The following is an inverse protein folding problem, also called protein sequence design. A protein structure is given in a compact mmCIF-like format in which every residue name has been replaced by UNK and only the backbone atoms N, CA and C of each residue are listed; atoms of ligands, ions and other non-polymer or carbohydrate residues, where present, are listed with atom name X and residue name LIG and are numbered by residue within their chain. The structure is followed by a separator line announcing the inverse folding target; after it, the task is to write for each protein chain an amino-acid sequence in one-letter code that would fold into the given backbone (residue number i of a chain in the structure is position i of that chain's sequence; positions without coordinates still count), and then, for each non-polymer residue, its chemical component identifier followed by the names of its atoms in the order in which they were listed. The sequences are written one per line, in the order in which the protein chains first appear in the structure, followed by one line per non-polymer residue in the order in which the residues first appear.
data_IF_868002665000
#
_entry.id   IF_868002665000
#
_cell.length_a   1.000
_cell.length_b   1.000
_cell.length_c   1.000
_cell.angle_alpha   90.00
_cell.angle_beta   90.00
_cell.angle_gamma   90.00
#
_symmetry.space_group_name_H-M   'P 1'
#
loop_
_entity.id
_entity.type
_entity.pdbx_description
1 polymer ?
#
# COMPACT_ATOMS: atom_id res chain seq x y z
N UNK A 1 5.61 5.76 -31.95
CA UNK A 1 4.71 6.21 -31.95
C UNK A 1 3.92 4.63 -31.65
N UNK A 2 3.93 3.72 -30.79
CA UNK A 2 3.14 2.98 -29.89
C UNK A 2 2.41 3.21 -28.49
N UNK A 3 1.54 4.02 -28.47
CA UNK A 3 0.60 4.14 -27.04
C UNK A 3 0.28 2.75 -26.86
N UNK A 4 0.77 2.51 -25.28
CA UNK A 4 0.51 1.35 -24.39
C UNK A 4 -1.22 1.18 -24.20
N UNK A 5 -2.07 0.82 -25.49
CA UNK A 5 -3.54 1.22 -25.65
C UNK A 5 -3.69 -0.43 -24.31
N UNK A 6 -4.35 -0.46 -23.69
CA UNK A 6 -5.33 -1.42 -22.73
C UNK A 6 -6.53 -1.92 -24.22
N UNK A 7 -6.43 -2.74 -25.06
CA UNK A 7 -6.81 -3.41 -25.69
C UNK A 7 -8.39 -4.30 -25.44
N UNK A 8 -9.62 -2.73 -25.54
CA UNK A 8 -10.83 -2.80 -25.16
C UNK A 8 -11.41 -3.62 -26.66
N UNK A 9 -11.39 -4.86 -26.41
CA UNK A 9 -12.33 -5.43 -27.94
C UNK A 9 -13.11 -4.83 -28.06
N UNK A 10 -13.95 -4.75 -28.56
CA UNK A 10 -14.92 -3.73 -29.71
C UNK A 10 -15.51 -4.88 -30.73
N UNK A 11 -16.82 -5.66 -29.95
CA UNK A 11 -17.20 -6.72 -31.03
C UNK A 11 -18.20 -5.96 -31.92
N UNK A 12 -18.43 -5.52 -33.02
CA UNK A 12 -19.22 -4.87 -33.94
C UNK A 12 -20.64 -5.87 -34.13
N UNK A 13 -21.78 -4.70 -34.45
CA UNK A 13 -22.84 -5.14 -34.43
C UNK A 13 -23.09 -5.62 -35.48
N UNK A 14 -24.19 -7.08 -35.81
CA UNK A 14 -24.48 -7.11 -36.98
C UNK A 14 -26.23 -7.26 -36.64
N UNK A 15 -27.01 -6.93 -36.93
CA UNK A 15 -28.13 -6.06 -37.33
C UNK A 15 -29.42 -7.75 -37.00
N UNK A 16 -30.39 -7.85 -36.77
CA UNK A 16 -31.39 -8.93 -36.98
C UNK A 16 -32.73 -8.93 -35.83
N UNK A 17 -33.47 -8.10 -35.90
CA UNK A 17 -34.78 -8.71 -35.68
C UNK A 17 -35.39 -9.66 -34.64
N UNK A 18 -35.78 -10.11 -34.14
CA UNK A 18 -37.47 -9.80 -33.83
C UNK A 18 -38.14 -10.14 -32.26
N UNK A 19 -39.03 -9.89 -31.91
CA UNK A 19 -39.61 -9.47 -30.66
C UNK A 19 -40.16 -10.81 -30.22
N UNK A 20 -40.36 -11.03 -28.67
CA UNK A 20 -41.24 -11.49 -28.19
C UNK A 20 -41.15 -11.48 -26.47
N UNK A 21 -42.11 -10.59 -25.97
CA UNK A 21 -42.11 -10.23 -24.68
C UNK A 21 -42.19 -11.45 -23.51
N UNK A 22 -41.52 -11.78 -22.51
CA UNK A 22 -41.89 -12.84 -21.92
C UNK A 22 -41.94 -12.07 -20.34
N UNK A 23 -43.12 -12.46 -19.92
CA UNK A 23 -43.78 -11.51 -18.37
C UNK A 23 -42.92 -12.16 -17.42
N UNK A 24 -42.17 -11.47 -16.20
CA UNK A 24 -41.83 -11.86 -15.10
C UNK A 24 -42.78 -11.79 -14.26
N UNK A 25 -43.43 -13.06 -13.09
CA UNK A 25 -44.25 -12.88 -12.78
C UNK A 25 -44.08 -12.94 -11.44
N UNK A 26 -44.51 -11.58 -10.70
CA UNK A 26 -45.07 -11.28 -9.16
C UNK A 26 -44.54 -12.04 -8.20
N UNK A 27 -43.80 -10.59 -7.28
CA UNK A 27 -43.50 -11.62 -5.84
C UNK A 27 -44.84 -11.66 -5.33
N UNK A 28 -44.91 -12.68 -4.19
CA UNK A 28 -46.02 -12.55 -3.21
C UNK A 28 -45.62 -11.42 -1.79
N UNK A 29 -46.26 -10.66 -1.68
CA UNK A 29 -46.56 -9.72 -0.38
C UNK A 29 -46.51 -10.90 0.77
N UNK A 30 -45.58 -10.55 1.62
CA UNK A 30 -45.77 -10.95 3.36
C UNK A 30 -46.22 -10.47 4.34
N UNK A 31 -47.49 -10.72 4.45
CA UNK A 31 -48.27 -9.96 5.54
C UNK A 31 -47.61 -10.19 7.24
N UNK A 32 -47.18 -9.60 7.93
CA UNK A 32 -47.18 -9.13 9.22
C UNK A 32 -48.65 -9.70 9.61
N UNK A 33 -48.09 -10.78 10.82
CA UNK A 33 -49.63 -11.60 11.55
C UNK A 33 -48.49 -11.75 12.58
N UNK A 34 -49.20 -11.06 13.50
CA UNK A 34 -48.61 -10.97 15.26
C UNK A 34 -49.02 -12.12 15.67
N UNK A 35 -48.12 -12.67 16.53
CA UNK A 35 -48.71 -14.05 17.22
C UNK A 35 -48.76 -13.42 18.81
N UNK A 36 -50.17 -13.43 19.07
CA UNK A 36 -50.49 -13.16 20.87
C UNK A 36 -50.51 -14.22 21.21
N UNK A 37 -49.79 -14.62 22.46
CA UNK A 37 -49.77 -15.87 23.60
C UNK A 37 -50.97 -15.58 24.43
N UNK A 38 -51.89 -16.35 24.88
CA UNK A 38 -52.52 -16.06 25.70
C UNK A 38 -51.93 -16.27 27.27
N UNK A 39 -52.31 -15.34 28.31
CA UNK A 39 -52.31 -15.57 29.64
C UNK A 39 -53.37 -16.71 30.22
N UNK A 40 -53.18 -17.80 30.47
CA UNK A 40 -53.90 -18.61 31.80
C UNK A 40 -53.13 -18.60 33.03
N UNK A 41 -54.12 -18.19 33.74
CA UNK A 41 -54.23 -18.30 35.01
C UNK A 41 -53.97 -19.13 36.34
N UNK A 42 -52.98 -19.23 37.61
CA UNK A 42 -53.34 -19.90 38.46
C UNK A 42 -52.66 -21.40 38.73
N UNK A 43 -51.94 -21.64 39.40
CA UNK A 43 -52.40 -22.50 41.16
C UNK A 43 -50.74 -21.85 42.11
N UNK A 44 -51.08 -21.71 43.03
CA UNK A 44 -50.26 -21.93 44.61
C UNK A 44 -50.00 -23.10 45.04
N UNK A 45 -48.93 -23.14 44.84
CA UNK A 45 -48.24 -24.40 46.36
C UNK A 45 -46.80 -23.37 46.58
N UNK A 46 -47.23 -23.48 47.67
CA UNK A 46 -45.47 -23.37 48.73
C UNK A 46 -44.91 -24.49 48.55
N UNK A 47 -43.43 -24.71 48.44
CA UNK A 47 -41.97 -24.73 49.35
C UNK A 47 -41.12 -24.37 48.86
N UNK A 48 -40.26 -23.88 50.16
CA UNK A 48 -38.75 -23.99 49.93
C UNK A 48 -37.60 -23.17 49.64
N UNK A 49 -37.08 -22.53 49.81
CA UNK A 49 -35.95 -21.67 49.60
C UNK A 49 -35.07 -23.23 49.68
N UNK A 50 -33.78 -23.29 48.11
CA UNK A 50 -32.87 -23.58 47.96
C UNK A 50 -32.34 -22.64 47.95
N UNK A 51 -31.16 -22.25 48.50
CA UNK A 51 -30.02 -21.14 48.32
C UNK A 51 -29.24 -21.64 47.57
N UNK A 52 -29.24 -21.99 46.10
CA UNK A 52 -27.71 -22.37 45.14
C UNK A 52 -26.63 -21.45 45.37
N UNK A 53 -25.79 -21.73 46.04
CA UNK A 53 -24.47 -21.10 46.16
C UNK A 53 -23.46 -20.92 44.74
N UNK A 54 -24.00 -20.36 43.59
CA UNK A 54 -23.62 -20.58 42.56
C UNK A 54 -21.84 -19.84 43.03
N UNK A 55 -20.87 -20.89 43.22
CA UNK A 55 -19.48 -21.02 44.03
C UNK A 55 -18.70 -19.88 42.36
N UNK A 56 -18.17 -19.04 42.69
CA UNK A 56 -17.39 -17.88 41.64
C UNK A 56 -16.46 -18.46 40.73
N UNK A 57 -16.37 -19.69 40.65
CA UNK A 57 -15.45 -20.19 39.68
C UNK A 57 -15.57 -20.41 37.75
N UNK A 58 -17.40 -20.04 38.08
CA UNK A 58 -17.95 -19.75 36.50
C UNK A 58 -17.64 -18.84 35.80
N UNK A 59 -17.40 -17.45 36.64
CA UNK A 59 -17.05 -16.06 36.26
C UNK A 59 -15.97 -15.69 35.78
N UNK A 60 -14.39 -16.55 36.28
CA UNK A 60 -13.24 -16.26 35.82
C UNK A 60 -12.80 -16.83 34.42
N UNK A 61 -13.98 -17.93 34.17
CA UNK A 61 -13.41 -18.45 32.56
C UNK A 61 -14.19 -17.37 31.64
N UNK A 62 -15.05 -16.66 31.82
CA UNK A 62 -15.79 -15.80 30.80
C UNK A 62 -15.03 -14.86 30.33
N UNK A 63 -13.97 -13.92 31.18
CA UNK A 63 -13.47 -13.06 31.19
C UNK A 63 -11.93 -12.93 30.35
N UNK A 64 -11.60 -14.37 29.87
CA UNK A 64 -10.18 -14.32 29.32
C UNK A 64 -10.50 -13.97 27.54
N UNK A 65 -11.87 -14.13 26.78
CA UNK A 65 -11.98 -14.40 25.49
C UNK A 65 -12.68 -13.05 24.76
N UNK A 66 -12.68 -11.75 25.42
CA UNK A 66 -13.13 -10.18 24.94
C UNK A 66 -11.80 -9.79 24.46
N UNK A 67 -10.68 -10.00 23.55
CA UNK A 67 -10.00 -8.79 22.90
C UNK A 67 -10.98 -8.44 22.20
N UNK A 68 -11.65 -6.98 22.69
CA UNK A 68 -11.80 -6.65 21.96
C UNK A 68 -10.67 -5.37 21.54
N UNK A 69 -10.09 -5.85 20.49
CA UNK A 69 -9.49 -5.03 19.57
C UNK A 69 -11.09 -3.55 18.67
N UNK A 70 -10.57 -3.13 19.29
CA UNK A 70 -11.05 -1.34 18.97
C UNK A 70 -10.27 -1.11 18.02
N UNK A 71 -10.47 -0.92 16.17
CA UNK A 71 -9.83 -0.31 15.34
C UNK A 71 -9.74 0.84 15.78
N UNK A 72 -8.62 1.38 15.82
CA UNK A 72 -7.92 2.46 15.92
C UNK A 72 -8.44 2.84 13.86
N UNK A 73 -8.94 3.92 14.18
CA UNK A 73 -9.97 4.54 12.89
C UNK A 73 -8.93 4.88 12.03
N UNK A 74 -8.77 3.77 11.22
CA UNK A 74 -7.70 3.62 10.01
C UNK A 74 -8.38 5.09 9.14
N UNK A 75 -7.98 6.04 8.14
CA UNK A 75 -8.64 6.70 7.80
C UNK A 75 -7.68 6.92 6.28
N UNK A 76 -8.16 7.31 5.25
CA UNK A 76 -7.59 7.38 4.35
C UNK A 76 -8.00 9.03 4.04
N UNK A 77 -6.87 9.86 3.89
CA UNK A 77 -7.52 11.40 3.28
C UNK A 77 -6.22 11.91 1.94
N UNK A 78 -7.01 12.24 1.50
CA UNK A 78 -6.31 13.31 0.14
C UNK A 78 -5.29 14.49 0.35
N UNK A 79 -3.70 13.84 0.43
CA UNK A 79 -3.16 14.81 0.58
C UNK A 79 -2.50 15.92 -0.29
N UNK A 80 -2.85 15.66 -1.92
CA UNK A 80 -2.75 16.77 -2.74
C UNK A 80 -3.21 16.15 -3.76
N UNK A 81 -3.63 17.13 -4.66
CA UNK A 81 -4.47 16.57 -6.24
C UNK A 81 -6.01 17.04 -6.29
N UNK A 82 -7.02 17.13 -7.28
CA UNK A 82 -7.97 16.85 -7.43
C UNK A 82 -8.80 15.78 -7.93
N UNK A 83 -9.16 15.12 -7.35
CA UNK A 83 -10.19 13.59 -7.68
C UNK A 83 -10.31 13.81 -9.21
N UNK A 84 -10.01 12.79 -9.85
CA UNK A 84 -10.56 12.70 -11.56
C UNK A 84 -10.58 14.22 -12.69
N UNK A 85 -9.46 14.87 -12.33
CA UNK A 85 -9.49 15.94 -12.79
C UNK A 85 -7.78 16.05 -12.77
N UNK A 86 -7.40 15.61 -14.25
CA UNK A 86 -5.75 15.50 -14.53
C UNK A 86 -5.25 16.91 -14.98
N UNK A 87 -4.00 17.56 -14.85
CA UNK A 87 -3.64 18.22 -15.12
C UNK A 87 -2.12 18.63 -14.27
N UNK A 88 -1.41 19.82 -14.30
CA UNK A 88 -0.14 20.40 -14.19
C UNK A 88 0.45 21.27 -13.35
N UNK A 89 -0.71 21.86 -12.78
CA UNK A 89 -0.78 23.30 -12.02
C UNK A 89 0.14 22.54 -10.50
N UNK A 90 1.04 23.42 -10.67
CA UNK A 90 1.50 23.64 -8.99
C UNK A 90 0.76 24.63 -7.96
N UNK A 91 0.67 24.27 -6.76
CA UNK A 91 -0.19 24.84 -5.87
C UNK A 91 -0.39 24.58 -4.25
N UNK A 92 -1.16 24.58 -4.04
CA UNK A 92 -1.82 24.19 -2.58
C UNK A 92 -2.37 22.56 -2.69
N UNK A 93 -2.49 21.93 -1.79
CA UNK A 93 -2.94 20.42 -1.94
C UNK A 93 -4.39 20.24 -2.65
N UNK A 94 -4.84 21.19 -2.18
CA UNK A 94 -6.36 20.98 -3.43
C UNK A 94 -6.52 21.89 -4.50
N UNK A 95 -5.28 22.38 -4.81
CA UNK A 95 -5.46 23.65 -6.10
C UNK A 95 -4.31 22.61 -6.86
N UNK A 96 -3.64 22.05 -6.49
CA UNK A 96 -2.61 21.48 -7.65
C UNK A 96 -3.17 20.20 -8.47
N UNK A 97 -2.54 20.16 -9.19
CA UNK A 97 -3.05 18.53 -10.37
C UNK A 97 -1.78 17.96 -10.67
N UNK A 98 -2.09 16.60 -11.16
CA UNK A 98 -1.32 15.58 -10.99
C UNK A 98 -1.93 15.16 -12.34
N UNK A 99 -0.85 14.48 -13.23
CA UNK A 99 -1.71 13.39 -14.55
C UNK A 99 -1.08 12.09 -14.32
N UNK A 100 -2.18 11.18 -14.02
CA UNK A 100 -1.07 9.81 -13.18
C UNK A 100 -0.21 9.58 -13.12
N UNK A 101 -0.47 10.28 -11.67
CA UNK A 101 0.75 10.19 -10.89
C UNK A 101 0.70 8.35 -10.11
N UNK A 102 2.59 8.07 -9.91
CA UNK A 102 2.62 6.47 -10.28
C UNK A 102 3.93 6.41 -8.82
N UNK A 103 5.39 6.40 -8.66
CA UNK A 103 6.05 6.28 -7.80
C UNK A 103 5.85 6.95 -6.99
N UNK A 104 6.26 7.17 -5.58
CA UNK A 104 6.40 7.75 -4.63
C UNK A 104 7.99 7.73 -3.58
N UNK A 105 8.99 8.80 -3.24
CA UNK A 105 9.53 8.64 -2.29
C UNK A 105 9.31 9.55 -1.35
N UNK A 106 9.91 9.48 0.38
CA UNK A 106 9.58 10.57 0.89
C UNK A 106 11.13 10.54 2.17
N UNK A 107 11.24 12.04 1.78
CA UNK A 107 12.32 12.72 2.79
C UNK A 107 12.04 12.34 4.61
N UNK A 108 13.43 12.03 5.04
CA UNK A 108 13.10 12.12 6.71
C UNK A 108 12.46 13.31 7.15
N UNK A 109 12.34 14.35 6.35
CA UNK A 109 11.61 15.81 6.78
C UNK A 109 10.22 15.58 6.77
N UNK A 110 9.44 14.56 5.70
CA UNK A 110 8.37 14.09 5.47
C UNK A 110 7.39 14.87 4.03
N UNK A 111 8.89 15.42 3.00
CA UNK A 111 8.71 16.02 2.17
C UNK A 111 8.28 14.59 1.39
N UNK A 112 7.42 14.82 0.23
CA UNK A 112 6.73 13.42 -0.66
C UNK A 112 7.42 14.30 -2.06
N UNK A 113 7.88 13.36 -2.75
CA UNK A 113 7.75 13.26 -4.45
C UNK A 113 7.32 12.10 -4.93
N UNK A 114 6.83 12.57 -6.01
CA UNK A 114 5.50 12.04 -6.91
C UNK A 114 5.84 12.05 -8.07
N UNK A 115 6.86 10.87 -9.16
CA UNK A 115 6.57 10.98 -9.97
C UNK A 115 4.92 11.19 -11.11
N UNK A 116 5.34 12.23 -11.50
CA UNK A 116 3.79 12.38 -11.96
C UNK A 116 3.96 12.46 -14.10
N UNK A 117 3.64 11.34 -13.73
CA UNK A 117 4.00 10.08 -14.95
C UNK A 117 3.66 11.20 -16.21
N UNK A 118 2.50 11.37 -16.78
CA UNK A 118 1.75 12.09 -18.08
C UNK A 118 1.99 13.30 -17.84
N UNK A 119 2.89 13.67 -16.82
CA UNK A 119 3.35 15.37 -16.72
C UNK A 119 4.77 15.41 -17.24
N UNK A 120 5.26 14.09 -17.59
CA UNK A 120 6.94 14.10 -18.19
C UNK A 120 7.38 14.04 -16.91
N UNK A 121 7.22 14.39 -15.35
CA UNK A 121 7.73 15.34 -14.65
C UNK A 121 8.00 14.84 -12.48
N UNK A 122 9.02 14.85 -12.09
CA UNK A 122 8.98 14.97 -10.79
C UNK A 122 8.42 16.16 -10.15
N UNK A 123 7.57 16.00 -9.13
CA UNK A 123 6.63 16.88 -8.43
C UNK A 123 7.00 16.39 -6.84
N UNK A 124 7.04 17.62 -6.01
CA UNK A 124 7.65 17.90 -4.59
C UNK A 124 6.23 18.46 -4.06
N UNK A 125 6.02 17.90 -2.88
CA UNK A 125 5.16 17.98 -2.12
C UNK A 125 5.57 18.51 -0.72
N UNK A 126 5.70 19.82 -0.19
CA UNK A 126 5.77 20.25 1.21
C UNK A 126 5.31 19.81 2.06
N UNK A 127 6.12 20.21 3.25
CA UNK A 127 5.12 19.63 4.32
C UNK A 127 3.73 20.77 4.78
N UNK A 128 4.19 22.24 4.13
CA UNK A 128 3.06 22.44 4.14
C UNK A 128 1.84 22.34 3.36
N UNK A 129 2.12 21.31 2.39
CA UNK A 129 0.84 20.67 1.68
C UNK A 129 0.91 21.54 -0.36
N UNK A 130 2.55 22.45 -0.13
CA UNK A 130 2.46 23.04 -1.44
C UNK A 130 3.16 22.47 -2.06
N UNK A 131 2.47 21.78 -3.59
CA UNK A 131 3.11 21.25 -4.81
C UNK A 131 3.87 22.11 -5.42
N UNK A 132 5.06 21.51 -5.97
CA UNK A 132 5.85 22.33 -6.48
C UNK A 132 6.39 21.52 -7.95
N UNK A 133 6.83 21.57 -8.85
CA UNK A 133 7.70 21.07 -9.85
C UNK A 133 9.53 21.14 -9.60
N UNK A 134 10.14 20.01 -9.40
CA UNK A 134 11.23 20.00 -8.82
C UNK A 134 12.08 19.60 -10.25
N UNK A 135 11.55 18.79 -10.99
CA UNK A 135 12.37 18.68 -12.47
C UNK A 135 11.41 18.02 -13.67
N UNK A 136 11.90 18.54 -14.86
CA UNK A 136 11.14 17.88 -15.94
C UNK A 136 10.45 19.68 -16.17
N UNK A 137 9.91 19.46 -17.73
CA UNK A 137 9.03 20.27 -18.39
C UNK A 137 8.04 19.57 -18.56
N UNK A 138 6.64 20.13 -17.96
CA UNK A 138 5.10 19.57 -17.41
C UNK A 138 4.66 19.76 -19.12
N UNK A 139 4.32 18.42 -19.58
CA UNK A 139 3.44 18.04 -20.58
C UNK A 139 4.34 17.81 -21.51
N UNK A 140 5.70 18.07 -21.36
CA UNK A 140 6.76 17.80 -22.49
C UNK A 140 7.76 16.41 -22.86
N UNK A 141 7.59 15.29 -23.22
CA UNK A 141 8.38 14.21 -23.07
C UNK A 141 9.87 14.70 -23.85
N UNK A 142 10.92 13.76 -23.39
CA UNK A 142 11.94 13.67 -23.70
C UNK A 142 13.26 13.00 -22.75
N UNK A 143 14.05 13.35 -23.28
CA UNK A 143 15.56 12.06 -22.58
C UNK A 143 16.93 13.59 -21.89
N UNK A 144 16.24 14.86 -22.11
CA UNK A 144 17.89 15.79 -22.22
C UNK A 144 17.94 15.81 -20.57
N UNK A 145 18.97 15.27 -20.17
CA UNK A 145 20.00 16.09 -19.04
C UNK A 145 19.75 17.70 -18.44
N UNK A 146 19.91 18.06 -17.72
CA UNK A 146 20.16 19.35 -17.32
C UNK A 146 19.71 19.74 -16.15
N UNK A 147 19.03 21.22 -16.01
CA UNK A 147 18.65 21.65 -14.29
C UNK A 147 16.89 21.15 -14.82
N UNK A 148 16.42 21.80 -13.59
CA UNK A 148 14.98 21.75 -13.51
C UNK A 148 13.85 21.60 -14.88
N UNK A 149 14.13 23.37 -15.52
CA UNK A 149 12.90 23.17 -16.37
C UNK A 149 13.73 22.63 -17.83
N UNK A 150 15.00 22.38 -17.89
CA UNK A 150 16.05 21.79 -19.12
C UNK A 150 15.76 20.49 -19.08
N UNK A 151 15.82 19.75 -18.48
CA UNK A 151 15.41 18.29 -18.27
C UNK A 151 14.51 17.84 -18.62
N UNK A 152 14.34 16.79 -18.85
CA UNK A 152 13.18 15.90 -19.62
C UNK A 152 13.24 14.68 -19.54
N UNK A 153 12.09 14.72 -19.43
CA UNK A 153 11.74 12.93 -18.87
C UNK A 153 10.65 12.45 -20.10
N UNK A 154 10.06 11.04 -20.22
CA UNK A 154 9.47 10.11 -20.43
C UNK A 154 8.71 9.01 -20.00
N UNK A 155 7.70 9.60 -19.52
CA UNK A 155 6.68 8.62 -18.06
C UNK A 155 7.55 8.18 -17.30
N UNK A 156 8.25 9.17 -16.68
CA UNK A 156 8.91 8.40 -14.94
C UNK A 156 8.10 7.42 -14.51
N UNK A 157 8.55 6.83 -13.47
CA UNK A 157 7.32 5.90 -13.25
C UNK A 157 7.43 5.86 -11.60
N UNK A 158 8.88 4.99 -11.33
CA UNK A 158 9.83 4.56 -10.02
C UNK A 158 10.06 5.97 -9.25
N UNK A 159 10.48 6.33 -8.06
CA UNK A 159 11.05 7.16 -7.55
C UNK A 159 11.97 6.38 -6.21
N UNK A 160 13.48 6.74 -6.10
CA UNK A 160 13.72 6.09 -4.93
C UNK A 160 14.66 7.34 -4.73
N UNK A 161 15.07 7.35 -3.01
CA UNK A 161 15.72 8.12 -2.36
C UNK A 161 16.76 7.67 -2.35
N UNK A 162 17.86 8.19 -2.29
CA UNK A 162 19.13 7.90 -2.39
C UNK A 162 20.09 8.60 -1.07
N UNK A 163 21.31 7.78 0.38
CA UNK A 163 21.48 8.34 0.94
C UNK A 163 21.66 10.15 1.06
N UNK A 164 22.28 10.23 -0.21
CA UNK A 164 22.68 11.75 -0.78
C UNK A 164 21.93 12.79 -0.55
N UNK A 165 20.51 11.85 -0.37
CA UNK A 165 19.21 13.07 -0.81
C UNK A 165 18.60 13.06 -2.57
N UNK A 166 19.81 12.18 -3.36
CA UNK A 166 19.16 12.71 -4.48
C UNK A 166 17.84 11.85 -4.85
N UNK A 167 17.06 12.07 -6.16
CA UNK A 167 16.27 10.82 -6.26
C UNK A 167 16.67 10.14 -7.16
N UNK A 168 16.85 9.08 -7.12
CA UNK A 168 17.04 7.71 -8.39
C UNK A 168 15.43 7.62 -9.11
N UNK A 169 15.24 7.56 -10.41
CA UNK A 169 14.39 7.60 -11.05
C UNK A 169 14.02 6.87 -12.84
N UNK A 170 13.25 5.60 -12.84
CA UNK A 170 12.87 4.77 -13.39
C UNK A 170 11.94 6.16 -14.56
N UNK A 171 12.93 5.98 -15.77
CA UNK A 171 12.48 7.16 -16.99
C UNK A 171 11.75 6.15 -18.05
N UNK A 172 10.95 5.44 -17.52
CA UNK A 172 10.25 4.52 -18.30
C UNK A 172 10.23 4.56 -19.93
N UNK A 173 9.43 5.93 -20.45
CA UNK A 173 9.36 5.86 -21.53
C UNK A 173 10.85 6.21 -22.75
N UNK A 174 11.85 6.12 -21.37
CA UNK A 174 13.12 6.83 -22.11
C UNK A 174 14.14 5.35 -21.77
N UNK A 175 13.68 4.33 -21.29
CA UNK A 175 14.15 3.20 -21.08
C UNK A 175 15.89 3.61 -20.91
N UNK A 176 16.07 4.28 -19.32
CA UNK A 176 16.43 4.92 -18.57
C UNK A 176 16.31 5.35 -17.27
N UNK A 177 17.82 4.94 -16.48
CA UNK A 177 17.42 5.14 -14.93
C UNK A 177 18.33 6.55 -14.84
N UNK A 178 17.56 7.36 -14.08
CA UNK A 178 17.98 8.85 -13.98
C UNK A 178 18.26 9.61 -12.57
N UNK A 179 19.53 10.22 -12.61
CA UNK A 179 19.11 10.52 -10.99
C UNK A 179 18.83 12.09 -10.81
N UNK A 180 18.01 12.45 -9.72
CA UNK A 180 17.84 13.78 -9.86
C UNK A 180 18.50 14.02 -8.49
N UNK A 181 19.27 15.51 -8.31
CA UNK A 181 19.70 15.98 -7.05
C UNK A 181 18.77 16.98 -6.67
N UNK A 182 19.20 17.16 -5.18
CA UNK A 182 17.77 17.75 -4.40
C UNK A 182 17.87 19.69 -4.34
N UNK A 183 18.11 19.93 -6.00
CA UNK A 183 18.43 20.97 -6.21
C UNK A 183 17.91 20.94 -8.13
N UNK A 184 17.10 19.83 -8.10
CA UNK A 184 16.60 19.24 -9.64
C UNK A 184 17.42 19.51 -10.97
N UNK A 185 18.59 18.93 -10.27
CA UNK A 185 19.66 18.81 -11.86
C UNK A 185 19.72 17.22 -12.27
N UNK A 186 19.24 16.89 -12.96
CA UNK A 186 19.41 15.50 -13.70
C UNK A 186 19.89 15.35 -14.47
N UNK A 187 20.76 13.85 -14.44
CA UNK A 187 21.68 13.64 -14.97
C UNK A 187 21.49 12.06 -15.34
N UNK A 188 21.61 11.25 -16.66
CA UNK A 188 21.31 9.77 -16.71
C UNK A 188 22.27 9.31 -16.37
N UNK A 189 22.21 8.15 -15.17
CA UNK A 189 22.56 6.85 -14.61
C UNK A 189 22.90 5.93 -15.19
N UNK A 190 22.13 5.55 -16.15
CA UNK A 190 22.46 3.82 -16.56
C UNK A 190 21.57 4.03 -17.88
N UNK A 191 21.45 3.53 -18.83
CA UNK A 191 21.03 2.81 -20.14
C UNK A 191 21.10 3.81 -21.16
N UNK A 192 20.07 3.74 -21.98
CA UNK A 192 20.28 4.60 -23.46
C UNK A 192 19.06 4.88 -24.10
N UNK A 193 18.66 6.03 -23.72
CA UNK A 193 17.39 6.64 -24.45
C UNK A 193 16.98 6.57 -25.95
N UNK A 194 15.67 5.91 -26.10
CA UNK A 194 14.51 5.06 -27.17
C UNK A 194 15.76 3.81 -27.51
N UNK A 195 16.30 3.32 -26.84
CA UNK A 195 17.15 2.03 -27.08
C UNK A 195 16.24 0.92 -26.19
N UNK A 196 14.95 0.21 -26.66
CA UNK A 196 14.93 -0.57 -25.67
C UNK A 196 15.30 -2.02 -25.95
N UNK A 197 15.93 -2.53 -24.98
CA UNK A 197 16.70 -3.71 -25.59
C UNK A 197 17.39 -4.66 -24.45
N UNK A 198 17.89 -5.42 -24.03
CA UNK A 198 18.61 -5.86 -23.14
C UNK A 198 20.33 -6.47 -23.11
N UNK A 199 21.11 -5.42 -22.18
CA UNK A 199 22.95 -5.31 -22.61
C UNK A 199 22.85 -5.30 -20.79
N UNK A 200 23.51 -5.81 -20.52
CA UNK A 200 24.79 -6.01 -19.59
C UNK A 200 25.78 -5.45 -19.66
N UNK A 201 26.46 -4.21 -19.08
CA UNK A 201 28.03 -4.02 -18.95
C UNK A 201 28.39 -2.02 -18.62
N UNK A 202 28.82 -1.15 -19.18
CA UNK A 202 29.01 -0.06 -18.26
C UNK A 202 28.03 0.72 -18.88
N UNK A 203 27.52 1.89 -17.51
CA UNK A 203 25.86 2.53 -17.63
C UNK A 203 25.89 2.97 -18.95
N UNK A 204 26.64 3.43 -19.70
CA UNK A 204 26.02 3.75 -21.27
C UNK A 204 25.86 2.61 -22.03
N UNK A 205 26.56 1.68 -21.76
CA UNK A 205 26.57 0.39 -22.80
C UNK A 205 25.15 -0.29 -22.30
N UNK A 206 24.63 -0.41 -21.18
CA UNK A 206 23.36 -0.77 -20.51
C UNK A 206 22.46 -0.49 -21.30
N UNK A 207 21.56 -1.90 -21.96
CA UNK A 207 19.75 -1.67 -22.00
C UNK A 207 19.14 -1.89 -21.33
N UNK A 208 17.99 -1.16 -20.80
CA UNK A 208 16.57 -1.58 -20.53
C UNK A 208 15.96 -1.48 -21.35
N UNK A 209 14.86 -2.23 -20.92
CA UNK A 209 13.21 -1.97 -21.68
C UNK A 209 12.28 -1.99 -20.46
N UNK A 210 11.64 -0.30 -20.71
CA UNK A 210 10.40 -0.17 -19.55
C UNK A 210 10.93 -0.68 -18.27
N UNK A 211 12.07 -0.19 -17.64
CA UNK A 211 12.61 -0.48 -16.09
C UNK A 211 11.27 0.76 -15.29
N UNK A 212 10.49 -0.04 -14.58
CA UNK A 212 9.98 0.16 -13.42
C UNK A 212 10.38 0.35 -11.81
N UNK A 213 9.80 -0.44 -10.96
CA UNK A 213 10.62 -0.37 -10.00
C UNK A 213 11.93 -0.20 -9.43
N UNK A 214 11.98 0.85 -8.78
CA UNK A 214 13.99 0.73 -7.91
C UNK A 214 13.55 0.47 -6.66
N UNK A 215 15.17 0.49 -6.40
CA UNK A 215 14.97 0.01 -4.66
C UNK A 215 17.02 0.58 -4.79
N UNK A 216 17.35 1.35 -3.79
CA UNK A 216 18.53 1.57 -3.47
C UNK A 216 18.98 0.97 -1.87
N UNK A 217 20.56 0.02 -2.04
CA UNK A 217 21.22 0.20 -1.10
C UNK A 217 21.78 1.26 -0.41
N UNK A 218 22.37 0.95 0.48
CA UNK A 218 23.09 2.08 1.85
C UNK A 218 24.23 2.66 1.10
N UNK A 219 24.75 1.09 0.32
CA UNK A 219 26.11 1.59 -0.61
C UNK A 219 26.11 2.37 -1.81
N UNK A 220 24.55 2.62 -2.04
CA UNK A 220 24.79 3.10 -3.56
C UNK A 220 24.33 2.22 -4.62
N UNK A 221 24.18 1.01 -4.55
CA UNK A 221 24.18 -0.12 -5.28
C UNK A 221 22.38 0.13 -5.60
N UNK A 222 21.99 0.25 -6.87
CA UNK A 222 20.74 0.52 -7.04
C UNK A 222 19.74 -1.06 -7.73
N UNK A 223 19.04 -1.36 -7.49
CA UNK A 223 18.20 -2.71 -7.90
C UNK A 223 16.89 -2.00 -9.00
N UNK A 224 16.91 -2.61 -10.33
CA UNK A 224 16.10 -2.01 -10.94
C UNK A 224 15.02 -3.48 -10.88
N UNK A 225 13.66 -3.22 -11.28
CA UNK A 225 12.92 -4.00 -12.29
C UNK A 225 12.51 -3.62 -13.85
N UNK A 226 13.51 -4.60 -14.65
CA UNK A 226 13.55 -4.35 -16.20
C UNK A 226 12.47 -4.96 -16.52
N UNK A 227 11.12 -4.60 -16.58
CA UNK A 227 10.01 -5.16 -16.85
C UNK A 227 9.91 -5.31 -17.74
N UNK A 228 10.13 -4.75 -18.74
CA UNK A 228 10.11 -5.87 -20.36
C UNK A 228 10.64 -6.81 -20.78
N UNK A 229 11.92 -6.37 -20.20
CA UNK A 229 12.97 -7.74 -20.30
C UNK A 229 12.56 -8.94 -19.14
N UNK A 230 12.18 -8.86 -18.09
CA UNK A 230 11.41 -9.84 -17.15
C UNK A 230 12.61 -10.33 -16.31
N UNK A 231 13.28 -9.08 -15.94
CA UNK A 231 14.66 -9.27 -15.44
C UNK A 231 14.48 -8.41 -14.06
N UNK A 232 15.33 -9.01 -12.62
CA UNK A 232 15.86 -7.71 -12.15
C UNK A 232 17.57 -7.47 -12.04
N UNK A 233 17.80 -6.19 -12.09
CA UNK A 233 18.88 -5.78 -12.70
C UNK A 233 19.93 -4.88 -11.26
N UNK A 234 21.01 -5.17 -11.61
CA UNK A 234 21.69 -4.19 -10.96
C UNK A 234 22.56 -2.94 -11.14
N UNK A 235 22.72 -2.12 -10.85
CA UNK A 235 23.74 -0.85 -10.99
C UNK A 235 24.74 -0.77 -10.18
N UNK A 236 25.70 -1.37 -9.81
CA UNK A 236 26.88 -1.31 -9.26
C UNK A 236 27.02 0.20 -9.29
N UNK A 237 27.60 0.39 -7.66
CA UNK A 237 28.29 2.01 -7.07
C UNK A 237 29.80 2.17 -8.77
N UNK A 238 30.26 1.38 -9.24
CA UNK A 238 31.28 1.90 -10.36
C UNK A 238 30.48 1.94 -11.97
N UNK A 239 28.94 1.87 -12.01
CA UNK A 239 28.34 1.96 -13.08
C UNK A 239 28.13 1.00 -13.72
N UNK A 240 28.91 -0.18 -13.22
CA UNK A 240 28.22 -1.83 -14.06
C UNK A 240 26.45 -2.29 -13.95
N UNK A 241 25.90 -2.41 -15.18
CA UNK A 241 24.74 -2.95 -15.10
C UNK A 241 24.74 -4.35 -15.52
N UNK A 242 24.35 -4.86 -14.41
CA UNK A 242 24.58 -6.63 -14.85
C UNK A 242 22.78 -7.07 -14.32
N UNK A 243 22.38 -8.46 -15.17
CA UNK A 243 21.40 -9.25 -14.59
C UNK A 243 21.21 -9.92 -13.13
N UNK A 244 20.67 -9.48 -12.11
CA UNK A 244 20.71 -10.34 -10.76
C UNK A 244 19.55 -11.87 -10.81
N UNK A 245 18.43 -11.66 -11.57
CA UNK A 245 17.60 -12.89 -11.87
C UNK A 245 16.58 -12.75 -12.89
N UNK A 246 16.37 -13.44 -13.61
CA UNK A 246 15.42 -13.68 -14.41
C UNK A 246 15.89 -14.09 -15.82
N UNK A 247 14.87 -14.26 -16.66
CA UNK A 247 15.23 -14.25 -18.16
C UNK A 247 15.03 -13.60 -19.31
N UNK A 248 15.88 -12.86 -19.72
CA UNK A 248 15.43 -11.85 -20.53
C UNK A 248 14.50 -12.86 -22.13
N UNK A 249 14.81 -13.42 -22.35
CA UNK A 249 14.24 -14.16 -23.65
C UNK A 249 12.85 -14.73 -23.79
N UNK A 250 12.51 -15.06 -22.18
CA UNK A 250 11.14 -15.65 -21.82
C UNK A 250 10.90 -15.35 -20.33
N UNK A 251 9.51 -14.71 -20.98
CA UNK A 251 8.94 -14.64 -19.25
C UNK A 251 8.34 -15.75 -18.49
N UNK A 252 7.81 -15.98 -17.36
CA UNK A 252 7.15 -17.38 -16.68
C UNK A 252 7.40 -17.20 -14.79
N UNK A 253 6.66 -18.10 -14.20
CA UNK A 253 6.83 -18.03 -13.12
C UNK A 253 7.81 -18.87 -12.14
N UNK A 254 8.38 -19.44 -12.83
CA UNK A 254 9.30 -20.40 -12.11
C UNK A 254 10.51 -19.91 -11.22
N UNK A 255 10.53 -20.95 -9.87
CA UNK A 255 11.37 -20.24 -9.15
C UNK A 255 12.89 -20.90 -9.72
N UNK A 256 13.93 -20.16 -8.51
CA UNK A 256 14.85 -20.82 -9.40
C UNK A 256 15.96 -19.54 -9.32
N UNK A 257 17.43 -19.78 -9.54
CA UNK A 257 18.61 -19.09 -9.42
C UNK A 257 19.19 -18.36 -10.83
N UNK A 258 19.22 -16.87 -10.69
CA UNK A 258 19.45 -16.28 -11.59
C UNK A 258 18.85 -16.52 -13.07
N UNK A 259 19.22 -16.43 -14.32
CA UNK A 259 18.35 -17.10 -15.39
C UNK A 259 17.79 -18.26 -15.32
N UNK A 260 17.65 -19.25 -13.99
CA UNK A 260 16.92 -20.36 -13.94
C UNK A 260 15.68 -20.20 -13.28
N UNK A 261 15.54 -18.88 -12.94
CA UNK A 261 13.94 -18.08 -12.20
C UNK A 261 13.25 -17.15 -13.37
N UNK A 262 12.09 -17.24 -13.45
CA UNK A 262 11.32 -16.54 -14.26
C UNK A 262 10.76 -15.39 -14.09
N UNK A 263 10.38 -14.29 -13.66
CA UNK A 263 9.03 -13.51 -13.70
C UNK A 263 8.53 -13.13 -15.16
N UNK A 264 7.42 -11.82 -15.01
CA UNK A 264 6.32 -12.01 -15.88
C UNK A 264 5.83 -10.65 -15.31
N UNK A 265 6.56 -9.61 -16.30
CA UNK A 265 6.62 -8.13 -15.72
C UNK A 265 6.61 -7.79 -14.17
N UNK A 266 7.81 -7.72 -13.47
CA UNK A 266 8.20 -7.42 -12.49
C UNK A 266 8.02 -6.01 -12.34
N UNK A 267 7.46 -5.44 -11.35
CA UNK A 267 6.96 -3.94 -11.39
C UNK A 267 7.74 -3.50 -10.12
N UNK A 268 7.07 -3.85 -8.57
CA UNK A 268 7.81 -3.28 -7.76
C UNK A 268 9.25 -4.04 -6.94
N UNK A 269 9.56 -3.22 -6.21
CA UNK A 269 10.77 -3.73 -5.41
C UNK A 269 10.85 -3.20 -3.84
N UNK A 270 10.97 -4.16 -2.85
CA UNK A 270 12.10 -3.31 -2.01
C UNK A 270 13.01 -3.85 -0.90
N UNK A 271 13.77 -3.25 -0.77
CA UNK A 271 14.90 -3.76 -0.36
C UNK A 271 15.04 -4.49 1.32
N UNK A 272 14.65 -5.65 1.99
CA UNK A 272 15.55 -5.95 2.76
C UNK A 272 16.47 -5.34 3.41
N UNK A 273 16.91 -5.56 5.37
CA UNK A 273 17.59 -5.29 5.65
C UNK A 273 18.60 -6.48 5.03
N UNK A 274 18.19 -7.86 5.31
CA UNK A 274 19.26 -8.94 4.91
C UNK A 274 19.82 -8.59 3.18
N UNK A 275 19.33 -7.65 2.68
CA UNK A 275 20.16 -7.44 1.45
C UNK A 275 19.09 -8.16 0.01
N UNK A 276 18.08 -9.22 0.72
CA UNK A 276 17.27 -9.33 0.05
C UNK A 276 15.92 -8.77 -0.72
N UNK A 277 15.27 -8.76 -1.98
CA UNK A 277 14.54 -7.68 -2.49
C UNK A 277 13.04 -8.70 -2.55
N UNK A 278 12.06 -8.25 -1.96
CA UNK A 278 11.03 -8.21 -2.42
C UNK A 278 10.71 -7.47 -3.96
N UNK A 279 9.60 -8.63 -4.46
CA UNK A 279 9.63 -7.97 -6.29
C UNK A 279 7.58 -8.69 -6.32
N UNK A 280 6.90 -7.78 -6.49
CA UNK A 280 6.04 -7.85 -7.09
C UNK A 280 6.05 -8.33 -8.87
N UNK A 281 6.02 -9.58 -8.69
CA UNK A 281 5.26 -10.00 -10.31
C UNK A 281 4.42 -10.28 -10.74
N UNK A 282 4.19 -8.93 -11.25
CA UNK A 282 2.56 -8.03 -11.27
C UNK A 282 1.70 -9.05 -12.46
N UNK A 283 1.99 -9.71 -13.73
CA UNK A 283 1.47 -10.55 -14.72
C UNK A 283 1.40 -11.60 -14.06
N UNK A 284 2.16 -12.13 -12.96
CA UNK A 284 1.93 -13.68 -12.23
C UNK A 284 1.59 -13.33 -11.21
N UNK A 285 0.61 -12.48 -10.71
CA UNK A 285 -0.07 -12.21 -9.69
C UNK A 285 0.55 -12.02 -8.28
N UNK A 286 1.76 -12.60 -7.90
CA UNK A 286 2.69 -13.26 -7.14
C UNK A 286 3.77 -12.34 -6.73
N UNK A 287 3.77 -12.44 -5.00
CA UNK A 287 4.98 -11.83 -4.42
C UNK A 287 6.37 -12.73 -4.36
N UNK A 288 7.57 -12.41 -4.74
CA UNK A 288 8.54 -13.58 -4.69
C UNK A 288 9.89 -12.42 -4.10
N UNK A 289 10.78 -13.44 -3.43
CA UNK A 289 11.88 -13.00 -2.90
C UNK A 289 13.43 -13.04 -3.60
N UNK A 290 14.03 -12.29 -3.72
CA UNK A 290 15.10 -12.72 -4.80
C UNK A 290 16.66 -12.25 -3.73
N UNK A 291 17.42 -13.08 -3.01
CA UNK A 291 18.41 -13.08 -2.71
C UNK A 291 19.69 -12.44 -3.41
N UNK A 292 20.67 -11.80 -2.46
CA UNK A 292 21.55 -11.15 -3.02
C UNK A 292 22.38 -12.19 -4.17
N UNK A 293 22.26 -13.39 -3.96
CA UNK A 293 22.74 -14.70 -4.99
C UNK A 293 21.83 -14.62 -6.31
N UNK A 294 20.87 -13.79 -6.06
CA UNK A 294 20.18 -14.66 -7.57
C UNK A 294 19.11 -15.58 -7.41
N UNK A 295 19.14 -15.73 -5.86
CA UNK A 295 17.63 -17.32 -5.59
C UNK A 295 15.95 -16.68 -5.76
N UNK A 296 15.58 -17.05 -6.50
CA UNK A 296 13.66 -16.50 -6.56
C UNK A 296 12.74 -17.20 -5.71
N UNK A 297 12.41 -17.23 -5.05
CA UNK A 297 11.45 -17.72 -4.74
C UNK A 297 9.67 -17.08 -4.49
N UNK A 298 8.59 -17.78 -4.24
CA UNK A 298 7.61 -16.99 -4.51
C UNK A 298 7.30 -16.95 -2.71
N UNK A 299 6.73 -16.01 -2.69
CA UNK A 299 6.27 -15.90 -1.00
C UNK A 299 4.79 -15.81 -0.92
N UNK A 300 4.23 -15.37 -1.38
CA UNK A 300 2.28 -14.97 -1.09
C UNK A 300 1.92 -15.24 -3.05
N UNK A 301 0.45 -14.72 -3.37
CA UNK A 301 -0.17 -15.66 -4.44
C UNK A 301 0.44 -17.18 -4.83
N UNK A 302 -0.96 -16.64 -6.11
CA UNK A 302 -0.17 -18.23 -6.92
C UNK A 302 -0.22 -17.67 -8.51
N UNK A 303 0.98 -18.46 -8.99
CA UNK A 303 1.33 -17.67 -10.47
C UNK A 303 -0.14 -18.44 -11.24
N UNK A 304 -0.69 -17.05 -12.60
CA UNK A 304 -1.73 -17.37 -12.97
C UNK A 304 -2.99 -17.27 -12.48
N UNK A 305 -3.55 -16.75 -11.10
CA UNK A 305 -4.42 -16.89 -10.25
C UNK A 305 -4.65 -15.51 -9.29
N UNK A 306 -5.72 -14.77 -10.76
CA UNK A 306 -5.96 -13.60 -10.26
C UNK A 306 -6.56 -13.55 -9.24
N UNK A 307 -6.84 -12.43 -8.41
CA UNK A 307 -8.25 -12.76 -7.02
C UNK A 307 -7.43 -11.77 -5.49
N UNK A 308 -8.31 -11.81 -4.82
CA UNK A 308 -8.57 -10.65 -3.87
C UNK A 308 -8.35 -11.24 -2.39
N UNK A 309 -8.55 -12.85 -2.37
CA UNK A 309 -8.07 -13.36 -1.16
C UNK A 309 -7.57 -13.08 -0.42
N UNK A 310 -7.73 -13.11 0.97
CA UNK A 310 -7.10 -12.64 2.26
C UNK A 310 -6.57 -13.87 3.16
N UNK A 311 -5.72 -14.23 3.66
CA UNK A 311 -5.44 -15.53 4.54
C UNK A 311 -3.76 -15.58 4.56
N UNK A 312 -3.52 -17.17 4.74
CA UNK A 312 -2.06 -17.52 4.66
C UNK A 312 -1.21 -16.93 3.29
N UNK A 313 -0.19 -16.59 3.07
CA UNK A 313 0.55 -16.36 1.85
C UNK A 313 0.49 -17.24 0.60
N UNK A 314 0.43 -18.37 1.03
CA UNK A 314 0.30 -19.70 -0.19
C UNK A 314 -0.84 -19.43 -0.78
N UNK A 315 -2.35 -19.08 0.05
CA UNK A 315 -3.81 -19.00 -0.58
C UNK A 315 -4.09 -17.39 -0.89
N UNK A 316 -3.55 -16.70 -0.50
CA UNK A 316 -4.28 -15.09 -0.63
C UNK A 316 -3.49 -15.54 -2.32
N UNK A 317 -4.73 -14.08 -2.75
CA UNK A 317 -4.42 -14.08 -4.41
C UNK A 317 -4.48 -12.07 -4.42
N UNK A 318 -3.73 -12.28 -5.86
CA UNK A 318 -3.67 -10.54 -6.00
C UNK A 318 -3.95 -10.07 -7.17
N UNK A 319 -4.82 -8.87 -7.75
CA UNK A 319 -4.64 -8.70 -9.31
C UNK A 319 -3.39 -8.69 -9.82
N UNK A 320 -2.85 -7.35 -10.14
CA UNK A 320 -1.79 -6.67 -10.75
C UNK A 320 -1.00 -6.13 -9.17
N UNK A 321 -0.37 -6.78 -8.03
CA UNK A 321 0.27 -6.27 -7.50
C UNK A 321 1.43 -5.31 -8.26
N UNK A 322 1.30 -3.99 -7.72
CA UNK A 322 2.11 -2.88 -8.13
C UNK A 322 3.60 -2.73 -7.05
N UNK A 323 3.38 -1.44 -6.61
CA UNK A 323 5.07 -0.89 -6.07
C UNK A 323 4.53 -1.35 -4.61
N UNK A 324 6.04 -1.56 -3.78
CA UNK A 324 6.30 -2.35 -2.60
C UNK A 324 6.93 -1.21 -1.69
N UNK A 325 6.14 -1.42 -0.12
CA UNK A 325 6.96 -0.46 0.68
C UNK A 325 7.01 -1.53 1.90
N UNK A 326 8.44 -1.60 2.29
CA UNK A 326 8.53 -2.56 3.73
C UNK A 326 8.97 -2.15 4.91
N UNK A 327 8.05 -1.93 5.85
CA UNK A 327 8.50 -1.56 7.11
C UNK A 327 9.33 -2.05 7.91
N UNK A 328 9.75 -1.20 8.91
CA UNK A 328 10.86 -1.84 9.81
C UNK A 328 10.50 -3.01 10.81
N UNK A 329 9.53 -2.99 10.71
CA UNK A 329 9.06 -4.58 11.61
C UNK A 329 9.02 -5.71 10.54
N UNK A 330 9.07 -5.48 9.34
CA UNK A 330 9.63 -6.60 8.25
C UNK A 330 8.02 -6.60 7.91
N UNK A 331 6.59 -5.70 7.92
CA UNK A 331 5.41 -5.88 6.99
C UNK A 331 5.59 -5.49 5.45
N UNK A 332 5.38 -5.79 4.87
CA UNK A 332 5.35 -5.55 3.48
C UNK A 332 4.18 -5.47 3.27
N UNK A 333 3.90 -3.71 2.46
CA UNK A 333 2.67 -3.30 2.18
C UNK A 333 2.98 -3.33 0.63
N UNK A 334 1.66 -3.50 -0.05
CA UNK A 334 1.23 -4.17 -1.39
C UNK A 334 -0.02 -3.20 -2.17
N UNK A 335 0.39 -2.18 -2.88
CA UNK A 335 -0.83 -1.43 -4.02
C UNK A 335 -1.21 -2.70 -4.88
N UNK A 336 -2.16 -3.39 -4.41
CA UNK A 336 -3.02 -4.39 -5.37
C UNK A 336 -3.91 -3.06 -6.25
N UNK A 337 -2.96 -2.96 -7.09
CA UNK A 337 -3.63 -2.02 -8.77
C UNK A 337 -4.83 -2.23 -8.97
N UNK A 338 -5.17 -3.40 -9.77
CA UNK A 338 -6.28 -4.13 -10.27
C UNK A 338 -7.44 -4.27 -9.56
N UNK A 339 -7.10 -4.76 -7.98
CA UNK A 339 -7.90 -4.53 -7.56
C UNK A 339 -8.57 -3.42 -6.56
N UNK A 340 -8.05 -2.12 -6.81
CA UNK A 340 -8.65 -1.01 -6.36
C UNK A 340 -8.07 -1.24 -4.52
N UNK A 341 -7.15 -1.54 -4.05
CA UNK A 341 -6.95 -1.93 -2.57
C UNK A 341 -5.66 -1.81 -2.19
N UNK A 342 -5.00 -1.48 -1.01
CA UNK A 342 -3.93 -1.93 -0.48
C UNK A 342 -3.95 -2.63 0.48
N UNK A 343 -2.94 -3.59 0.30
CA UNK A 343 -2.97 -4.89 1.01
C UNK A 343 -1.18 -5.09 2.12
N UNK A 344 -1.35 -5.67 2.93
CA UNK A 344 -0.23 -6.01 3.93
C UNK A 344 -0.05 -8.15 4.21
N UNK A 345 1.35 -7.87 3.71
CA UNK A 345 1.89 -9.14 4.27
C UNK A 345 2.76 -8.80 5.90
N UNK A 346 2.15 -9.90 6.18
CA UNK A 346 3.04 -9.97 7.81
C UNK A 346 4.10 -10.98 7.68
N UNK A 347 5.44 -10.38 8.52
CA UNK A 347 6.35 -11.35 8.75
C UNK A 347 5.89 -12.91 9.47
N UNK A 348 4.69 -13.35 10.12
CA UNK A 348 4.10 -14.68 10.26
C UNK A 348 3.42 -15.34 8.94
N UNK A 349 3.72 -14.39 7.79
CA UNK A 349 3.14 -14.86 6.55
C UNK A 349 1.31 -14.72 6.21
N UNK A 350 1.11 -13.81 6.56
CA UNK A 350 -0.50 -13.76 6.73
C UNK A 350 -0.72 -12.25 5.21
N UNK A 351 -2.01 -12.47 4.56
CA UNK A 351 -1.72 -11.15 3.83
C UNK A 351 -3.38 -11.16 4.23
N UNK A 352 -3.91 -9.60 4.44
CA UNK A 352 -4.28 -8.55 4.62
C UNK A 352 -4.82 -7.71 3.75
N UNK A 353 -5.89 -7.41 3.68
CA UNK A 353 -6.63 -6.03 2.73
C UNK A 353 -6.96 -4.85 3.90
N UNK A 354 -5.62 -3.78 3.39
CA UNK A 354 -6.13 -2.75 4.59
C UNK A 354 -6.70 -1.44 4.37
N UNK A 355 -7.04 -1.12 3.22
CA UNK A 355 -7.93 -0.19 2.88
C UNK A 355 -8.40 -0.33 1.27
N UNK A 356 -9.18 0.01 1.06
CA UNK A 356 -9.95 -0.16 -0.37
C UNK A 356 -10.74 -0.99 0.37
N UNK A 357 -11.59 -1.17 -1.23
CA UNK A 357 -12.76 -2.13 -1.17
C UNK A 357 -12.76 -3.18 -2.68
N UNK A 358 -12.80 -4.07 -3.17
CA UNK A 358 -12.54 -4.80 -4.30
C UNK A 358 -13.46 -4.53 -5.17
N UNK A 359 -13.13 -4.59 -6.53
CA UNK A 359 -14.35 -4.16 -7.49
C UNK A 359 -14.74 -2.50 -6.99
N UNK A 360 -14.65 -2.01 -6.36
CA UNK A 360 -15.44 -0.82 -6.56
C UNK A 360 -13.61 0.70 -6.63
N UNK A 361 -14.00 1.05 -7.68
CA UNK A 361 -13.01 2.18 -7.53
C UNK A 361 -13.47 3.15 -7.66
N UNK A 362 -12.98 4.46 -6.93
CA UNK A 362 -13.64 5.72 -6.34
C UNK A 362 -12.18 6.37 -5.87
N UNK A 363 -12.76 7.91 -5.17
CA UNK A 363 -11.80 8.66 -4.93
C UNK A 363 -12.69 9.42 -3.39
N UNK A 364 -13.10 7.96 -2.73
CA UNK A 364 -13.69 8.65 -1.26
C UNK A 364 -12.40 8.37 -0.45
N UNK A 365 -12.13 9.67 0.47
CA UNK A 365 -12.17 9.47 1.78
C UNK A 365 -12.17 8.70 2.81
N UNK A 366 -11.86 8.72 4.14
CA UNK A 366 -12.57 8.07 5.17
C UNK A 366 -12.25 6.71 5.73
N UNK A 367 -12.75 6.07 6.58
CA UNK A 367 -12.32 4.68 7.20
C UNK A 367 -11.97 3.89 5.91
N UNK A 368 -10.93 2.90 6.82
CA UNK A 368 -10.20 2.07 5.61
C UNK A 368 -11.23 1.17 4.84
N UNK A 369 -12.15 0.68 5.64
CA UNK A 369 -13.05 -0.60 4.20
C UNK A 369 -14.03 0.79 3.98
N UNK A 370 -14.53 2.01 3.83
CA UNK A 370 -15.60 2.67 3.01
C UNK A 370 -14.18 3.79 1.87
N UNK A 371 -12.86 4.05 2.32
CA UNK A 371 -11.72 4.51 1.67
C UNK A 371 -12.42 4.06 -0.20
N UNK A 372 -12.19 4.65 -1.30
CA UNK A 372 -11.74 3.95 -2.44
C UNK A 372 -10.69 4.62 -2.89
N UNK A 373 -10.16 3.10 -4.02
CA UNK A 373 -8.77 3.80 -4.72
C UNK A 373 -9.26 3.46 -5.94
N UNK A 374 -8.16 4.25 -6.72
CA UNK A 374 -8.56 3.75 -8.51
C UNK A 374 -7.13 3.14 -9.08
N UNK A 375 -6.59 2.40 -9.14
CA UNK A 375 -5.68 1.74 -9.40
C UNK A 375 -4.45 2.47 -8.98
N UNK A 376 -4.62 2.49 -7.50
CA UNK A 376 -3.75 2.54 -6.66
C UNK A 376 -2.17 2.30 -7.04
N UNK A 377 -1.00 2.76 -7.37
CA UNK A 377 0.06 2.12 -7.92
C UNK A 377 1.30 2.20 -7.06
N UNK A 378 1.93 3.44 -6.71
CA UNK A 378 2.82 3.77 -5.75
C UNK A 378 2.76 4.14 -4.07
N UNK A 379 3.38 3.35 -3.94
CA UNK A 379 3.51 3.77 -2.37
C UNK A 379 4.98 3.94 -1.19
N UNK A 380 4.78 4.48 -0.48
CA UNK A 380 6.54 4.92 0.68
C UNK A 380 5.79 5.28 2.00
N UNK A 381 6.40 4.71 2.79
CA UNK A 381 5.94 4.62 4.57
C UNK A 381 7.04 6.20 4.90
N UNK A 382 6.17 7.05 5.39
CA UNK A 382 6.64 8.04 5.78
C UNK A 382 7.45 7.65 7.52
N UNK A 383 8.34 8.74 7.52
CA UNK A 383 8.70 8.23 8.90
C UNK A 383 7.81 8.29 10.22
N UNK A 384 6.48 8.29 10.41
CA UNK A 384 5.65 8.51 11.21
C UNK A 384 5.13 7.23 10.80
N UNK A 385 5.22 6.38 10.23
CA UNK A 385 4.68 4.69 9.95
C UNK A 385 3.37 4.71 9.19
N UNK A 386 2.89 6.14 8.50
CA UNK A 386 1.51 6.02 8.24
C UNK A 386 1.72 5.49 6.55
N UNK A 387 1.31 5.29 5.55
CA UNK A 387 1.86 4.83 4.07
C UNK A 387 1.01 6.10 3.09
N UNK A 388 2.05 6.35 1.93
CA UNK A 388 1.53 7.77 1.07
C UNK A 388 0.96 6.95 -0.19
N UNK A 389 -0.01 6.98 -1.01
CA UNK A 389 -0.74 6.40 -2.26
C UNK A 389 -0.23 6.93 -2.98
N UNK A 390 0.06 6.86 -4.40
CA UNK A 390 -0.03 7.12 -5.21
C UNK A 390 -1.64 6.67 -5.81
N UNK A 391 -2.70 7.16 -5.92
CA UNK A 391 -3.58 6.95 -5.99
C UNK A 391 -3.80 7.54 -7.50
N UNK A 392 -3.49 6.74 -8.66
CA UNK A 392 -3.11 6.85 -10.13
C UNK A 392 -3.97 7.43 -10.70
N UNK A 393 -5.24 6.63 -11.18
CA UNK A 393 -6.65 6.73 -12.08
C UNK A 393 -6.96 7.90 -11.06
N UNK A 394 -7.39 8.21 -10.04
CA UNK A 394 -8.10 9.14 -9.39
C UNK A 394 -7.25 10.76 -9.14
N UNK A 395 -5.93 10.65 -9.96
CA UNK A 395 -5.25 11.96 -9.89
C UNK A 395 -4.83 12.34 -8.68
N UNK A 396 -4.68 11.82 -7.28
CA UNK A 396 -4.28 12.15 -5.82
C UNK A 396 -3.63 11.29 -5.90
N UNK A 397 -2.77 12.17 -4.41
CA UNK A 397 -1.70 11.71 -3.38
C UNK A 397 -2.71 11.61 -2.19
N UNK A 398 -2.86 10.28 -1.50
CA UNK A 398 -3.28 9.75 -0.51
C UNK A 398 -2.41 9.43 0.54
N UNK A 399 -3.06 9.65 1.96
CA UNK A 399 -2.35 9.22 2.87
C UNK A 399 -3.51 8.19 3.82
N UNK A 400 -2.86 7.21 4.05
CA UNK A 400 -3.31 5.92 4.58
C UNK A 400 -2.94 6.14 6.19
N UNK A 401 -3.26 5.95 7.10
CA UNK A 401 -2.56 5.92 8.59
C UNK A 401 -3.40 4.53 9.02
N UNK A 402 -1.95 3.81 8.78
CA UNK A 402 -2.35 2.35 9.03
C UNK A 402 -2.85 2.39 10.43
N UNK A 403 -3.95 0.87 10.60
CA UNK A 403 -4.17 0.44 11.99
C UNK A 403 -2.69 0.24 12.60
N UNK A 404 -2.62 0.68 13.95
CA UNK A 404 -1.64 0.06 15.28
C UNK A 404 -3.13 -0.73 16.17
N UNK A 405 -1.77 -2.31 16.61
CA UNK A 405 -2.53 -3.37 16.56
C UNK A 405 -2.63 -2.38 18.58
N UNK A 406 -3.84 -2.65 18.93
CA UNK A 406 -4.08 -2.40 20.62
C UNK A 406 -3.86 -3.70 21.41
N UNK A 407 -3.22 -3.42 22.15
CA UNK A 407 -3.78 -4.92 23.54
C UNK A 407 -3.72 -4.63 24.72
N UNK A 408 -4.72 -4.98 25.18
CA UNK A 408 -5.41 -5.26 26.48
C UNK A 408 -4.84 -6.45 27.47
N UNK A 409 -3.77 -6.28 28.08
CA UNK A 409 -3.64 -7.83 28.74
C UNK A 409 -3.68 -7.40 30.55
N UNK A 410 -4.40 -7.87 31.92
CA UNK A 410 -4.44 -7.92 32.92
C UNK A 410 -2.93 -8.38 33.66
N UNK A 411 -2.41 -7.21 34.69
CA UNK A 411 -1.61 -7.40 35.03
C UNK A 411 -1.66 -7.04 36.26
N UNK A 412 -1.74 -7.88 37.72
CA UNK A 412 -2.51 -7.63 38.89
C UNK A 412 -4.05 -6.93 38.62
N UNK A 413 -4.00 -6.31 39.25
CA UNK A 413 -5.15 -5.55 39.42
C UNK A 413 -5.43 -3.89 38.23
N UNK A 414 -4.42 -4.55 37.68
CA UNK A 414 -3.75 -3.19 36.62
C UNK A 414 -4.55 -3.97 35.45
N UNK A 415 -4.41 -2.65 33.92
CA UNK A 415 -4.53 -3.21 32.80
C UNK A 415 -3.46 -2.44 32.18
N UNK A 416 -2.56 -3.35 31.24
CA UNK A 416 -1.23 -3.20 30.77
C UNK A 416 -1.83 -2.50 28.83
N UNK A 417 -2.33 -1.26 28.98
CA UNK A 417 -2.47 -1.15 27.08
C UNK A 417 -1.37 -0.94 26.09
N UNK A 418 -1.30 -1.99 25.34
CA UNK A 418 0.35 -1.70 24.70
C UNK A 418 0.09 -1.48 22.99
N UNK A 419 0.47 -0.75 22.50
CA UNK A 419 0.20 -0.48 21.05
C UNK A 419 1.51 -0.86 19.91
N UNK A 420 1.64 -0.82 19.09
CA UNK A 420 2.54 -0.86 17.65
C UNK A 420 2.92 0.74 18.10
N UNK A 421 4.21 1.59 17.99
CA UNK A 421 4.11 2.76 17.92
C UNK A 421 5.52 3.00 17.08
N UNK A 422 5.14 4.47 16.42
CA UNK A 422 6.44 4.95 15.85
C UNK A 422 7.29 5.86 16.65
N UNK A 423 8.44 5.68 16.84
CA UNK A 423 9.60 6.04 17.87
C UNK A 423 9.57 7.40 17.21
N UNK A 424 9.34 8.65 18.19
CA UNK A 424 8.52 9.77 18.46
C UNK A 424 7.88 10.59 18.06
N UNK A 425 6.85 9.78 17.60
CA UNK A 425 5.27 10.01 18.00
C UNK A 425 5.04 9.46 19.56
N UNK A 426 4.20 11.28 19.73
CA UNK A 426 3.52 10.78 20.77
C UNK A 426 2.01 10.09 20.90
N UNK A 427 1.70 9.72 22.08
CA UNK A 427 0.16 8.51 21.75
C UNK A 427 -0.51 9.54 22.87
N UNK A 428 -1.96 9.52 23.26
CA UNK A 428 -2.56 9.54 24.28
C UNK A 428 -3.84 8.47 23.98
N UNK A 429 -3.61 7.73 25.72
CA UNK A 429 -4.18 6.81 25.54
C UNK A 429 -5.67 7.42 26.20
N UNK A 430 -6.98 6.94 25.22
CA UNK A 430 -8.09 7.41 26.24
C UNK A 430 -9.27 6.27 26.91
N UNK A 431 -9.72 6.41 27.66
CA UNK A 431 -11.16 5.69 28.16
C UNK A 431 -12.34 6.04 29.08
N UNK A 432 -12.91 4.88 28.62
CA UNK A 432 -14.37 5.56 29.35
C UNK A 432 -14.78 4.65 29.91
N UNK A 433 -15.62 4.51 30.44
CA UNK A 433 -16.13 3.53 31.87
C UNK A 433 -17.86 2.68 31.81
N UNK A 434 -18.23 3.91 30.32
CA UNK A 434 -19.45 2.51 29.45
C UNK A 434 -19.36 3.61 28.15
N UNK A 435 -20.32 2.94 27.36
CA UNK A 435 -20.26 2.89 26.02
C UNK A 435 -20.84 4.32 25.20
N UNK A 436 -21.79 4.65 26.33
CA UNK A 436 -22.42 5.96 26.20
C UNK A 436 -21.38 7.21 26.98
N UNK A 437 -20.37 6.72 27.86
CA UNK A 437 -19.70 7.86 28.33
C UNK A 437 -18.87 8.28 27.66
N UNK A 438 -18.33 9.68 27.75
CA UNK A 438 -17.77 10.66 27.42
C UNK A 438 -15.82 10.34 27.56
N UNK A 439 -14.88 10.10 26.62
CA UNK A 439 -14.05 9.82 26.68
C UNK A 439 -12.58 10.38 27.41
N UNK A 440 -12.02 10.04 28.85
CA UNK A 440 -11.03 10.91 29.32
C UNK A 440 -9.36 10.22 28.78
N UNK A 441 -8.87 11.24 29.48
CA UNK A 441 -7.38 11.08 29.35
C UNK A 441 -6.91 9.78 30.09
N UNK A 442 -6.48 8.89 29.77
CA UNK A 442 -5.52 7.71 30.86
C UNK A 442 -4.12 8.63 31.06
N UNK A 443 -3.84 9.11 32.05
CA UNK A 443 -2.47 9.84 32.46
C UNK A 443 -1.86 10.89 31.08
N UNK A 444 -0.74 10.99 31.10
CA UNK A 444 -0.38 12.07 30.26
C UNK A 444 0.14 11.27 28.77
N UNK A 445 0.43 12.13 28.04
CA UNK A 445 0.85 11.12 26.40
C UNK A 445 2.38 10.79 26.75
N UNK A 446 1.93 9.46 26.27
CA UNK A 446 3.58 8.50 25.75
C UNK A 446 4.36 9.15 24.67
N UNK A 447 5.35 9.35 25.11
CA UNK A 447 6.44 9.72 23.30
C UNK A 447 6.96 7.95 23.02
N UNK A 448 6.74 7.66 22.59
CA UNK A 448 7.00 6.16 21.99
C UNK A 448 8.54 6.65 21.95
N UNK A 449 9.82 5.66 22.49
CA UNK A 449 11.12 5.14 22.21
C UNK A 449 11.04 3.90 21.48
N UNK A 450 10.45 2.57 20.82
CA UNK A 450 10.74 1.97 20.58
C UNK A 450 9.44 1.94 19.78
N UNK A 451 9.22 0.71 18.74
CA UNK A 451 8.13 -0.23 18.39
C UNK A 451 6.92 -0.29 18.59
N UNK A 452 7.19 -0.27 19.86
CA UNK A 452 5.81 -0.64 20.59
C UNK A 452 5.37 0.57 21.65
N UNK A 453 4.79 0.47 22.72
CA UNK A 453 4.28 1.61 23.69
C UNK A 453 3.20 0.85 24.60
N UNK A 454 3.15 1.26 25.61
CA UNK A 454 2.37 1.02 26.75
C UNK A 454 1.95 2.18 28.02
N UNK A 455 0.75 2.20 28.56
CA UNK A 455 0.58 3.17 29.29
C UNK A 455 -0.46 1.84 30.46
N UNK A 456 0.04 1.98 31.34
CA UNK A 456 -1.09 0.91 32.63
C UNK A 456 -2.02 1.94 33.12
N UNK A 457 -3.48 1.25 33.36
CA UNK A 457 -4.10 1.44 33.83
C UNK A 457 -4.41 0.81 35.51
N UNK A 458 -3.96 1.30 36.65
CA UNK A 458 -4.03 0.95 37.55
C UNK A 458 -5.78 1.01 38.08
N UNK A 459 -6.82 1.59 37.84
CA UNK A 459 -7.80 1.73 38.54
C UNK A 459 -8.92 1.38 38.02
N UNK A 460 -9.48 0.26 37.95
CA UNK A 460 -10.73 -0.03 37.67
C UNK A 460 -10.97 -1.65 38.13
N UNK A 461 -12.22 -2.01 39.19
CA UNK A 461 -12.96 -3.34 38.91
C UNK A 461 -14.22 -2.96 37.86
N UNK A 462 -13.95 -2.00 37.30
CA UNK A 462 -15.25 -1.77 36.15
C UNK A 462 -14.49 -2.58 35.02
N UNK A 463 -15.57 -2.98 33.78
CA UNK A 463 -14.83 -2.81 32.64
C UNK A 463 -14.89 -1.25 31.99
N UNK A 464 -13.54 -0.97 31.15
CA UNK A 464 -13.56 -0.12 30.25
C UNK A 464 -12.92 -0.34 28.89
N UNK A 465 -13.46 0.54 28.10
CA UNK A 465 -13.24 1.07 26.83
C UNK A 465 -11.90 1.79 26.71
N UNK A 466 -11.13 1.57 25.70
CA UNK A 466 -10.07 2.17 25.60
C UNK A 466 -9.91 2.71 23.94
N UNK A 467 -8.94 4.02 24.07
CA UNK A 467 -8.30 3.89 22.52
C UNK A 467 -7.35 5.04 22.34
N UNK A 468 -6.24 4.92 21.12
CA UNK A 468 -5.05 5.51 21.02
C UNK A 468 -5.37 6.64 20.39
N UNK A 469 -5.04 7.60 20.80
CA UNK A 469 -4.53 8.73 19.93
C UNK A 469 -3.12 8.90 19.21
N UNK A 470 -3.03 9.43 17.85
CA UNK A 470 -1.81 9.38 17.93
C UNK A 470 -1.99 11.10 17.97
N UNK A 471 -0.99 11.80 18.79
CA UNK A 471 -0.85 13.16 18.40
C UNK A 471 0.21 13.97 17.77
N UNK A 472 -0.64 14.52 16.53
CA UNK A 472 0.56 15.02 15.78
C UNK A 472 1.73 16.34 16.43
#
# INVERSE_FOLDING_TARGET
MAAVGCCVSSAAAAEGTTSTALELPLRPSISQRGLRFPLSQRERAGVRENAWIIKPLALALLTSLLQFSLPAQDSVRTLAGLPETPGSLDGTNTTARFNDPAGLAIAADGTVFVADNQNHAIRRIGTNGVVTTLAGLLGTPGNADGSTFTARFDNPTSLALGPDGALYVSDTGNHTIRRVTTNGVVTTLAGSAGNADYADGSASAARFNQPLGLALAADGTVFVADSGNHLIRVIATNGTVSALAGNPETFGSADGTGTNAFFNNPVGIALAPDGSLFVSDANNFTLRRVTAAGVVTTIAGAAGQDGSTDGPAASARFGKPAELALAPNGTLYIADAAHHTIRRLTPDGRVSTIAGLVGADGAVDGANGLARFFNPYGLAIAARGHLVVADTYNQTVRELLAPFTVGVAPSGNARVISWEAVVGSSYQVQFKDAAAATWQNLGSAVSATALSASQTDVASASPRFYRILRLE
#
